data_IF_243924484242
#
_entry.id   IF_243924484242
#
_cell.length_a   1.000
_cell.length_b   1.000
_cell.length_c   1.000
_cell.angle_alpha   90.00
_cell.angle_beta   90.00
_cell.angle_gamma   90.00
#
_symmetry.space_group_name_H-M   'P 1'
#
loop_
_entity.id
_entity.type
_entity.pdbx_description
1 polymer ?
#
# COMPACT_ATOMS: atom_id res chain seq x y z
N UNK A 1 77.81 -15.56 -5.52
CA UNK A 1 76.88 -16.39 -5.40
C UNK A 1 76.47 -15.61 -3.64
N UNK A 2 75.32 -15.45 -3.36
CA UNK A 2 74.08 -15.41 -4.33
C UNK A 2 73.00 -14.48 -3.44
N UNK A 3 72.24 -13.57 -4.29
CA UNK A 3 71.23 -12.65 -4.46
C UNK A 3 70.19 -13.27 -3.25
N UNK A 4 70.10 -14.42 -2.87
CA UNK A 4 68.98 -15.41 -2.04
C UNK A 4 68.85 -15.07 -0.42
N UNK A 5 69.44 -13.75 -0.11
CA UNK A 5 68.80 -13.44 1.27
C UNK A 5 68.33 -11.95 1.10
N UNK A 6 67.33 -11.51 -0.60
CA UNK A 6 66.86 -10.41 -0.11
C UNK A 6 65.57 -10.74 -0.62
N UNK A 7 65.57 -12.44 -1.04
CA UNK A 7 63.70 -12.10 -1.92
C UNK A 7 62.81 -12.64 -1.01
N UNK A 8 63.22 -12.66 0.36
CA UNK A 8 62.41 -13.21 1.54
C UNK A 8 61.63 -12.59 2.56
N UNK A 9 61.82 -10.95 2.04
CA UNK A 9 61.08 -9.90 2.72
C UNK A 9 60.44 -9.02 2.25
N UNK A 10 59.69 -10.07 0.86
CA UNK A 10 58.52 -9.06 0.32
C UNK A 10 57.36 -10.16 0.34
N UNK A 11 57.43 -11.27 1.21
CA UNK A 11 56.07 -12.37 1.04
C UNK A 11 54.95 -12.05 2.03
N UNK A 12 55.32 -11.38 3.14
CA UNK A 12 54.62 -10.74 4.04
C UNK A 12 53.27 -10.04 3.87
N UNK A 13 52.03 -10.66 2.84
CA UNK A 13 51.15 -10.38 3.21
C UNK A 13 49.93 -11.20 2.18
N UNK A 14 50.41 -12.33 2.07
CA UNK A 14 49.01 -13.38 1.41
C UNK A 14 47.84 -13.23 2.44
N UNK A 15 47.12 -12.61 2.15
CA UNK A 15 45.83 -12.85 2.80
C UNK A 15 45.74 -14.23 2.62
N UNK A 16 45.43 -15.20 3.80
CA UNK A 16 44.85 -16.77 4.05
C UNK A 16 44.02 -17.15 2.88
N UNK A 17 44.39 -17.48 1.52
CA UNK A 17 43.50 -17.31 0.42
C UNK A 17 41.89 -18.17 0.62
N UNK A 18 42.34 -19.60 2.02
CA UNK A 18 41.10 -20.32 2.32
C UNK A 18 40.33 -19.45 3.31
N UNK A 19 40.67 -18.62 4.42
CA UNK A 19 39.98 -17.88 5.36
C UNK A 19 39.40 -16.49 4.23
N UNK A 20 40.04 -15.63 3.15
CA UNK A 20 39.37 -15.08 2.22
C UNK A 20 38.37 -15.80 1.44
N UNK A 21 38.39 -16.82 0.98
CA UNK A 21 37.53 -17.86 0.22
C UNK A 21 36.00 -18.13 1.44
N UNK A 22 36.41 -18.53 2.30
CA UNK A 22 35.35 -18.54 3.06
C UNK A 22 34.40 -17.74 3.86
N UNK A 23 34.87 -16.52 4.11
CA UNK A 23 34.61 -15.16 4.03
C UNK A 23 33.43 -14.53 2.76
N UNK A 24 34.18 -14.90 1.74
CA UNK A 24 33.45 -14.52 0.55
C UNK A 24 32.57 -15.81 0.39
N UNK A 25 32.04 -16.92 0.52
CA UNK A 25 31.42 -17.63 0.31
C UNK A 25 30.22 -17.50 1.43
N UNK A 26 30.69 -17.15 2.67
CA UNK A 26 29.34 -17.02 3.48
C UNK A 26 28.80 -15.54 3.25
N UNK A 27 29.44 -14.37 3.03
CA UNK A 27 28.87 -13.06 2.21
C UNK A 27 28.03 -13.41 1.02
N UNK A 28 28.41 -14.21 -0.20
CA UNK A 28 27.66 -14.97 -1.22
C UNK A 28 26.21 -15.46 -0.57
N UNK A 29 26.15 -16.20 0.05
CA UNK A 29 25.03 -16.69 0.89
C UNK A 29 24.54 -16.03 1.55
N UNK A 30 24.66 -14.69 2.33
CA UNK A 30 23.73 -13.54 3.05
C UNK A 30 23.35 -12.80 1.43
N UNK A 31 23.87 -12.50 0.87
CA UNK A 31 23.29 -11.85 -0.57
C UNK A 31 22.27 -12.91 -1.22
N UNK A 32 22.42 -13.99 -1.66
CA UNK A 32 21.44 -14.78 -1.98
C UNK A 32 20.11 -14.92 -0.79
N UNK A 33 20.30 -15.26 0.33
CA UNK A 33 19.55 -15.34 0.79
C UNK A 33 18.61 -13.78 0.99
N UNK A 34 18.89 -12.75 1.02
CA UNK A 34 18.61 -11.66 1.00
C UNK A 34 17.75 -11.11 -0.80
N UNK A 35 18.68 -11.72 -1.33
CA UNK A 35 17.94 -11.74 -2.59
C UNK A 35 16.85 -12.86 -2.70
N UNK A 36 16.36 -13.79 -2.45
CA UNK A 36 15.29 -14.92 -2.21
C UNK A 36 14.31 -13.97 -1.14
N UNK A 37 14.63 -13.33 -0.39
CA UNK A 37 13.84 -12.51 0.92
C UNK A 37 12.56 -11.07 -0.11
N UNK A 38 13.73 -10.82 -1.18
CA UNK A 38 13.20 -9.77 -1.40
C UNK A 38 12.54 -10.37 -2.93
N UNK A 39 12.61 -11.25 -3.22
CA UNK A 39 11.85 -11.98 -4.69
C UNK A 39 10.78 -12.39 -3.90
N UNK A 40 10.55 -12.84 -3.01
CA UNK A 40 9.40 -13.09 -2.32
C UNK A 40 8.58 -12.02 -2.26
N UNK A 41 9.03 -11.12 -1.70
CA UNK A 41 8.21 -10.01 -1.06
C UNK A 41 7.41 -9.39 -2.87
N UNK A 42 8.38 -9.19 -3.73
CA UNK A 42 7.71 -8.61 -5.15
C UNK A 42 6.66 -9.77 -5.47
N UNK A 43 7.14 -10.85 -5.34
CA UNK A 43 5.87 -11.88 -6.01
C UNK A 43 4.63 -11.61 -5.25
N UNK A 44 4.45 -11.72 -4.04
CA UNK A 44 3.47 -11.47 -3.13
C UNK A 44 3.13 -10.03 -3.91
N UNK A 45 3.64 -8.71 -3.85
CA UNK A 45 3.16 -7.67 -4.24
C UNK A 45 2.54 -7.85 -5.49
N UNK A 46 3.16 -8.17 -6.64
CA UNK A 46 2.25 -8.79 -7.99
C UNK A 46 0.98 -9.11 -7.43
N UNK A 47 1.01 -10.15 -7.05
CA UNK A 47 -0.23 -10.99 -7.24
C UNK A 47 -1.30 -10.36 -6.15
N UNK A 48 -1.13 -9.19 -5.35
CA UNK A 48 -1.92 -7.88 -4.76
C UNK A 48 -2.25 -7.38 -5.83
N UNK A 49 -1.05 -6.78 -6.98
CA UNK A 49 -1.61 -5.66 -7.62
C UNK A 49 -2.53 -6.75 -8.97
N UNK A 50 -2.12 -7.89 -9.70
CA UNK A 50 -3.01 -8.86 -10.35
C UNK A 50 -4.48 -8.57 -9.88
N UNK A 51 -4.54 -9.25 -8.39
CA UNK A 51 -6.07 -9.32 -7.95
C UNK A 51 -6.69 -7.87 -7.84
N UNK A 52 -6.13 -7.09 -7.37
CA UNK A 52 -6.70 -5.38 -7.76
C UNK A 52 -6.99 -5.12 -9.07
N UNK A 53 -6.13 -4.87 -9.98
CA UNK A 53 -6.56 -4.82 -11.09
C UNK A 53 -7.74 -5.63 -11.94
N UNK A 54 -7.66 -6.96 -11.39
CA UNK A 54 -8.92 -7.63 -11.96
C UNK A 54 -10.06 -7.69 -11.38
N UNK A 55 -10.25 -6.88 -10.45
CA UNK A 55 -11.69 -6.43 -9.57
C UNK A 55 -12.19 -5.54 -10.28
N UNK A 56 -13.80 -5.73 -10.13
CA UNK A 56 -14.17 -4.99 -11.20
C UNK A 56 -15.91 -3.97 -10.22
N UNK A 57 -16.14 -4.24 -9.15
CA UNK A 57 -16.67 -4.20 -7.68
C UNK A 57 -16.38 -3.02 -6.89
N UNK A 58 -16.38 -2.00 -6.53
CA UNK A 58 -16.71 -1.30 -5.63
C UNK A 58 -16.19 -2.23 -3.92
N UNK A 59 -17.14 -2.84 -3.93
CA UNK A 59 -17.18 -3.55 -2.70
C UNK A 59 -15.81 -4.41 -2.62
N UNK A 60 -15.58 -5.35 -3.26
CA UNK A 60 -14.61 -6.26 -3.86
C UNK A 60 -13.22 -5.63 -2.91
N UNK A 61 -13.49 -4.43 -3.75
CA UNK A 61 -12.05 -3.64 -3.88
C UNK A 61 -11.33 -3.50 -2.67
N UNK A 62 -12.63 -2.64 -1.90
CA UNK A 62 -12.48 -2.31 -1.15
C UNK A 62 -12.13 -3.66 0.37
N UNK A 63 -12.71 -4.60 0.41
CA UNK A 63 -12.62 -5.29 1.06
C UNK A 63 -11.07 -6.10 0.54
N UNK A 64 -10.82 -6.16 -0.59
CA UNK A 64 -9.11 -6.97 -1.23
C UNK A 64 -7.88 -5.92 -0.62
N UNK A 65 -8.70 -4.45 0.05
CA UNK A 65 -7.54 -3.25 0.34
C UNK A 65 -7.53 -3.36 1.97
N UNK A 66 -8.52 -3.08 2.40
CA UNK A 66 -8.87 -3.50 4.02
C UNK A 66 -8.57 -5.04 4.74
N UNK A 67 -8.74 -5.88 4.00
CA UNK A 67 -8.11 -7.37 3.99
C UNK A 67 -7.41 -8.15 3.52
N UNK A 68 -6.08 -7.52 3.41
CA UNK A 68 -4.93 -7.89 2.69
C UNK A 68 -4.65 -9.26 3.16
N UNK A 69 -4.28 -10.23 2.21
CA UNK A 69 -4.13 -12.02 2.94
C UNK A 69 -2.87 -11.42 3.91
N UNK A 70 -3.09 -12.35 4.62
CA UNK A 70 -2.13 -11.87 6.05
C UNK A 70 -0.65 -12.54 5.89
N UNK A 71 -0.61 -14.00 5.46
CA UNK A 71 0.31 -14.29 4.45
C UNK A 71 1.15 -13.40 3.65
N UNK A 72 0.57 -12.69 3.12
CA UNK A 72 1.31 -11.81 2.08
C UNK A 72 1.66 -10.51 2.95
N UNK A 73 0.81 -9.76 3.81
CA UNK A 73 1.05 -8.44 4.38
C UNK A 73 0.58 -8.73 5.90
N UNK A 74 2.00 -8.56 6.74
CA UNK A 74 1.59 -8.42 8.17
C UNK A 74 0.69 -7.20 8.82
N UNK A 75 0.34 -6.48 8.39
CA UNK A 75 -0.45 -5.21 8.51
C UNK A 75 -1.04 -5.36 9.77
N UNK A 76 -1.06 -4.45 11.28
CA UNK A 76 -1.98 -4.71 12.65
C UNK A 76 -2.75 -4.07 12.06
N UNK A 77 -3.36 -3.21 11.78
CA UNK A 77 -4.51 -2.43 11.21
C UNK A 77 -4.16 -1.84 9.73
N UNK A 78 -5.37 -1.87 9.20
CA UNK A 78 -5.87 -0.67 7.48
C UNK A 78 -7.33 -0.07 7.92
N UNK A 79 -7.11 0.73 7.37
CA UNK A 79 -8.14 1.98 7.57
C UNK A 79 -8.19 2.37 5.70
N UNK A 80 -9.40 2.67 5.39
CA UNK A 80 -9.46 3.43 4.45
C UNK A 80 -10.57 4.72 4.67
N UNK A 81 -9.93 5.79 3.99
CA UNK A 81 -11.07 7.35 4.15
C UNK A 81 -11.28 7.17 2.63
N UNK A 82 -12.21 7.53 2.36
CA UNK A 82 -12.78 8.32 0.84
C UNK A 82 -13.28 9.16 0.97
N UNK A 83 -13.30 9.86 -0.18
CA UNK A 83 -14.08 11.64 -0.59
C UNK A 83 -14.99 11.06 -1.42
N UNK A 84 -16.18 10.52 -0.68
CA UNK A 84 -17.43 10.64 -1.81
C UNK A 84 -18.89 11.72 -1.11
N UNK A 85 -18.29 13.29 -1.88
CA UNK A 85 -19.06 14.09 -2.25
C UNK A 85 -20.54 14.18 -2.67
N UNK A 86 -20.69 13.47 -3.77
CA UNK A 86 -21.96 12.84 -4.47
C UNK A 86 -22.63 11.55 -3.99
N UNK A 87 -22.00 10.77 -2.62
CA UNK A 87 -22.85 9.50 -2.79
C UNK A 87 -22.57 8.57 -3.39
N UNK A 88 -22.01 8.48 -4.18
CA UNK A 88 -21.66 7.49 -5.32
C UNK A 88 -20.93 6.02 -5.03
N UNK A 89 -19.97 6.28 -4.23
CA UNK A 89 -19.35 5.02 -3.03
C UNK A 89 -19.99 4.39 -2.49
N UNK A 90 -20.67 5.20 -1.75
CA UNK A 90 -22.15 4.73 -0.63
C UNK A 90 -22.84 3.79 -0.93
N UNK A 91 -23.63 4.85 -2.03
CA UNK A 91 -24.79 4.18 -2.73
C UNK A 91 -24.58 2.93 -3.87
N UNK A 92 -22.87 2.47 -4.36
CA UNK A 92 -22.76 1.10 -5.03
C UNK A 92 -22.53 0.35 -3.81
N UNK A 93 -22.14 0.26 -2.62
CA UNK A 93 -22.12 -0.94 -1.78
C UNK A 93 -22.95 -0.64 -1.09
N UNK A 94 -24.05 0.30 -1.12
CA UNK A 94 -25.49 -0.26 -0.50
C UNK A 94 -26.63 -0.86 -1.43
N UNK A 95 -25.97 -0.15 -2.78
CA UNK A 95 -27.07 -1.55 -3.87
C UNK A 95 -26.73 -2.67 -3.82
N UNK A 96 -25.22 -2.76 -3.61
CA UNK A 96 -24.51 -4.36 -3.61
C UNK A 96 -24.90 -5.04 -1.84
N UNK A 97 -26.12 -4.53 -1.00
CA UNK A 97 -26.54 -4.82 -0.13
C UNK A 97 -25.27 -5.02 1.33
N UNK A 98 -24.47 -4.11 0.85
CA UNK A 98 -23.45 -3.78 1.79
C UNK A 98 -23.51 -3.24 2.80
N UNK A 99 -23.52 -3.52 4.50
CA UNK A 99 -23.67 -2.83 5.39
C UNK A 99 -22.73 -2.22 6.28
N UNK A 100 -22.49 -1.06 5.98
CA UNK A 100 -21.52 0.24 6.20
C UNK A 100 -20.80 0.19 7.58
N UNK A 101 -22.24 -0.63 8.33
CA UNK A 101 -21.92 -0.33 9.90
C UNK A 101 -21.17 -1.93 10.13
N UNK A 102 -20.45 -2.98 9.53
CA UNK A 102 -19.99 -3.34 9.12
C UNK A 102 -18.17 -3.63 9.25
N UNK A 103 -18.47 -2.35 8.54
CA UNK A 103 -16.69 -1.76 7.96
C UNK A 103 -16.49 -1.02 8.57
N UNK A 104 -16.00 -1.11 9.82
CA UNK A 104 -15.70 0.11 11.36
C UNK A 104 -14.34 0.98 10.49
N UNK A 105 -13.68 0.07 9.51
CA UNK A 105 -12.26 1.07 8.79
C UNK A 105 -12.38 1.37 7.60
N UNK A 106 -13.76 0.90 6.77
CA UNK A 106 -13.77 2.31 5.95
C UNK A 106 -15.05 3.53 6.68
N UNK A 107 -14.18 4.51 5.99
CA UNK A 107 -14.53 5.74 6.23
C UNK A 107 -14.96 6.80 5.55
N UNK A 108 -15.78 7.65 5.13
CA UNK A 108 -15.96 8.93 4.05
C UNK A 108 -16.04 10.28 4.67
N UNK A 109 -15.27 11.03 4.04
CA UNK A 109 -15.61 12.49 3.78
C UNK A 109 -16.62 13.32 2.50
N UNK A 110 -17.37 13.96 3.27
CA UNK A 110 -17.65 14.75 1.94
C UNK A 110 -17.13 15.77 1.74
N UNK A 111 -15.79 16.24 2.52
CA UNK A 111 -15.12 17.80 1.51
C UNK A 111 -13.72 17.18 1.68
N UNK A 112 -13.20 17.34 0.82
CA UNK A 112 -11.54 17.33 0.11
C UNK A 112 -11.37 18.27 1.67
N UNK A 113 -11.10 19.04 2.17
CA UNK A 113 -10.48 19.83 3.17
C UNK A 113 -10.40 18.87 4.32
N UNK A 114 -11.28 17.86 5.11
CA UNK A 114 -11.37 16.90 6.09
C UNK A 114 -10.05 16.12 5.53
N UNK A 115 -9.55 15.96 4.28
CA UNK A 115 -8.25 14.82 3.16
C UNK A 115 -7.11 15.55 3.24
N UNK A 116 -7.45 16.94 2.83
CA UNK A 116 -6.47 17.69 2.63
C UNK A 116 -5.64 17.68 3.86
N UNK A 117 -6.26 18.34 5.27
CA UNK A 117 -5.49 18.06 6.54
C UNK A 117 -4.15 17.34 6.39
N UNK A 118 -4.07 15.75 6.08
CA UNK A 118 -3.57 14.48 6.34
C UNK A 118 -2.22 15.21 5.29
N UNK A 119 -2.51 15.97 4.03
CA UNK A 119 -2.00 15.68 3.20
C UNK A 119 -1.09 17.22 2.61
N UNK A 120 -1.05 18.10 3.34
CA UNK A 120 -1.33 19.87 3.38
C UNK A 120 0.43 19.78 2.67
N UNK A 121 1.59 19.31 2.73
CA UNK A 121 2.82 19.43 1.99
C UNK A 121 3.12 18.50 0.87
N UNK A 122 2.50 17.29 0.29
CA UNK A 122 2.55 16.25 -0.29
C UNK A 122 1.60 15.22 -0.18
N UNK A 123 1.63 14.98 -1.14
CA UNK A 123 0.72 13.62 -2.18
C UNK A 123 1.53 12.33 -2.65
N UNK A 124 2.80 12.44 -1.33
CA UNK A 124 3.25 11.18 -1.38
C UNK A 124 3.02 10.34 -0.13
N UNK A 125 3.54 8.95 -0.30
CA UNK A 125 2.97 8.00 1.28
C UNK A 125 4.20 9.37 2.25
N UNK A 126 3.34 9.12 3.33
CA UNK A 126 4.40 9.52 4.60
C UNK A 126 4.20 8.38 5.76
N UNK A 127 5.37 8.17 6.36
CA UNK A 127 5.90 7.07 7.35
C UNK A 127 6.72 7.69 8.44
N UNK A 128 5.84 7.60 9.70
CA UNK A 128 6.14 7.77 11.12
C UNK A 128 5.91 6.93 12.73
N UNK A 129 6.09 7.78 12.96
CA UNK A 129 5.66 7.15 14.27
C UNK A 129 3.98 7.54 14.77
N UNK A 130 3.23 6.70 15.23
CA UNK A 130 1.46 7.28 15.54
C UNK A 130 2.07 8.52 16.37
N UNK A 131 0.81 9.43 15.80
CA UNK A 131 0.67 10.93 16.60
C UNK A 131 -0.86 10.94 16.69
N UNK A 132 -1.73 10.70 18.22
CA UNK A 132 -2.81 10.95 18.53
C UNK A 132 -3.60 12.16 17.78
N UNK A 133 -3.27 12.86 17.84
CA UNK A 133 -3.71 14.51 17.20
C UNK A 133 -3.80 14.86 15.85
N UNK A 134 -3.16 13.59 15.66
CA UNK A 134 -2.63 13.81 13.71
C UNK A 134 -4.01 12.77 12.90
N UNK A 135 -3.78 11.40 14.28
CA UNK A 135 -4.07 10.57 13.39
C UNK A 135 -5.18 9.41 13.92
N UNK A 136 -5.75 9.70 15.08
CA UNK A 136 -7.03 9.45 15.83
C UNK A 136 -8.00 9.29 14.96
N UNK A 137 -8.40 10.32 13.93
CA UNK A 137 -9.53 9.96 13.16
C UNK A 137 -9.04 9.08 11.86
N UNK A 138 -8.13 9.01 11.62
CA UNK A 138 -7.49 7.99 10.74
C UNK A 138 -7.51 6.08 11.01
N UNK A 139 -7.71 6.15 12.38
CA UNK A 139 -7.91 4.57 13.46
C UNK A 139 -8.81 4.47 14.10
N UNK A 140 -10.05 4.90 13.89
CA UNK A 140 -11.12 4.59 14.78
C UNK A 140 -11.46 3.30 15.17
N UNK A 141 -11.15 2.40 14.96
CA UNK A 141 -11.05 1.01 15.50
C UNK A 141 -9.94 0.16 16.83
N UNK A 142 -10.14 1.01 17.93
CA UNK A 142 -9.13 1.09 19.15
C UNK A 142 -9.31 -0.06 19.99
N UNK A 143 -9.04 -1.07 18.78
CA UNK A 143 -8.72 -2.35 19.80
C UNK A 143 -7.43 -1.91 20.71
N UNK A 144 -6.10 -1.08 19.76
CA UNK A 144 -5.27 -1.29 20.46
C UNK A 144 -4.32 -0.02 19.30
N UNK A 145 -3.90 1.23 19.80
CA UNK A 145 -2.87 1.65 19.16
C UNK A 145 -1.80 1.48 18.28
N UNK A 146 -1.93 1.95 17.25
CA UNK A 146 -0.37 1.59 16.19
C UNK A 146 0.69 2.76 17.06
N UNK A 147 2.17 1.81 17.00
CA UNK A 147 2.95 2.38 17.16
C UNK A 147 3.74 3.29 16.35
N UNK A 148 3.47 2.91 14.81
CA UNK A 148 3.87 4.07 13.68
C UNK A 148 2.47 3.03 12.81
N UNK A 149 2.99 3.99 11.42
CA UNK A 149 1.84 4.65 10.64
C UNK A 149 2.73 4.95 8.98
N UNK A 150 1.77 3.95 8.02
CA UNK A 150 1.76 4.27 6.89
C UNK A 150 0.98 5.54 6.48
N UNK A 151 1.01 6.65 6.10
CA UNK A 151 -0.41 7.12 5.49
C UNK A 151 -0.62 7.25 3.73
N UNK A 152 -1.17 6.66 2.39
CA UNK A 152 -1.36 6.59 1.56
C UNK A 152 -2.12 7.09 0.62
N UNK A 153 -1.62 8.67 0.20
CA UNK A 153 -2.76 9.42 -0.75
C UNK A 153 -3.05 8.79 -1.94
N UNK A 154 -4.27 8.47 -1.82
CA UNK A 154 -5.18 8.28 -3.40
C UNK A 154 -5.44 9.49 -4.05
N UNK A 155 -4.63 9.26 -5.16
CA UNK A 155 -4.42 10.48 -5.70
C UNK A 155 -4.71 9.96 -7.48
N UNK A 156 -5.59 10.84 -7.95
CA UNK A 156 -6.40 10.64 -9.59
C UNK A 156 -6.54 11.91 -10.25
N UNK A 157 -5.76 11.68 -11.33
CA UNK A 157 -5.67 13.07 -12.24
C UNK A 157 -5.20 14.46 -11.12
N UNK A 158 -4.38 14.11 -10.53
CA UNK A 158 -3.86 15.27 -9.27
C UNK A 158 -4.78 15.68 -8.13
N UNK A 159 -6.05 14.98 -8.18
CA UNK A 159 -6.80 15.49 -7.19
C UNK A 159 -6.55 14.19 -6.00
N UNK A 160 -6.65 14.33 -4.67
CA UNK A 160 -6.87 13.52 -3.89
C UNK A 160 -8.47 13.10 -3.62
N UNK A 161 -8.47 11.65 -3.16
CA UNK A 161 -10.19 11.34 -3.87
C UNK A 161 -10.10 9.76 -2.46
N UNK A 162 -8.74 10.12 -1.71
CA UNK A 162 -8.78 9.30 -0.19
C UNK A 162 -7.63 9.21 0.00
N UNK A 163 -7.29 8.23 1.17
CA UNK A 163 -6.36 7.43 2.01
C UNK A 163 -6.20 6.06 2.29
N UNK A 164 -5.67 5.57 1.77
CA UNK A 164 -5.10 4.28 2.47
C UNK A 164 -4.49 4.43 3.69
N UNK A 165 -4.80 4.13 4.92
CA UNK A 165 -3.70 4.45 6.08
C UNK A 165 -3.79 2.47 6.47
N UNK A 166 -2.22 2.40 6.88
CA UNK A 166 -2.05 1.13 7.59
C UNK A 166 -0.85 1.79 8.72
N UNK A 167 -1.54 1.33 10.39
CA UNK A 167 -1.17 0.95 10.91
C UNK A 167 -0.26 -0.25 11.64
N UNK A 168 0.68 0.13 12.26
CA UNK A 168 1.66 -1.36 12.95
C UNK A 168 1.91 -1.00 14.68
N UNK A 169 1.98 -2.23 15.49
CA UNK A 169 2.22 -2.26 16.91
C UNK A 169 3.46 -1.99 16.98
N UNK A 170 4.30 -2.43 16.01
CA UNK A 170 5.63 -2.14 15.93
C UNK A 170 6.30 -0.62 15.82
N UNK A 171 6.69 0.30 17.07
CA UNK A 171 7.07 1.64 16.12
C UNK A 171 8.27 1.52 15.61
N UNK A 172 8.75 1.06 15.44
CA UNK A 172 10.20 0.62 14.60
C UNK A 172 9.92 0.68 12.62
N UNK A 173 8.59 -0.25 12.49
CA UNK A 173 8.61 -0.48 11.49
C UNK A 173 7.93 0.61 9.99
N UNK A 174 7.91 1.64 10.36
CA UNK A 174 7.03 2.68 9.46
C UNK A 174 8.33 4.26 10.05
N UNK A 175 9.55 3.74 10.40
CA UNK A 175 10.32 5.04 11.22
C UNK A 175 11.89 5.24 10.70
N UNK A 176 12.22 3.91 10.12
CA UNK A 176 13.70 3.74 9.86
C UNK A 176 13.85 3.11 8.20
N UNK A 177 14.36 3.49 7.34
CA UNK A 177 14.85 3.29 6.15
C UNK A 177 13.99 2.64 5.10
N UNK A 178 13.06 2.52 5.54
CA UNK A 178 11.75 1.72 4.60
C UNK A 178 11.71 2.57 3.50
N UNK A 179 11.99 2.32 2.30
CA UNK A 179 11.74 2.68 0.66
C UNK A 179 10.37 2.83 0.61
N UNK A 180 9.80 4.05 0.44
CA UNK A 180 8.01 4.49 -0.07
C UNK A 180 7.64 4.05 -1.13
N UNK A 181 8.60 3.23 -1.77
CA UNK A 181 8.44 2.82 -3.85
C UNK A 181 7.36 2.06 -3.48
N UNK A 182 6.97 0.92 -2.46
CA UNK A 182 5.77 -0.10 -2.79
C UNK A 182 5.05 1.18 -2.01
N UNK A 183 4.84 1.70 -1.19
CA UNK A 183 3.63 2.14 -0.99
C UNK A 183 3.14 3.03 -2.18
N UNK A 184 3.94 3.61 -2.49
CA UNK A 184 3.74 5.25 -3.71
C UNK A 184 2.89 4.25 -4.68
N UNK A 185 3.99 2.67 -5.31
CA UNK A 185 3.03 2.35 -6.23
C UNK A 185 1.78 1.36 -5.66
N UNK A 186 1.64 1.16 -4.64
CA UNK A 186 0.26 0.53 -3.96
C UNK A 186 -0.84 1.68 -4.04
N UNK A 187 -0.53 2.72 -3.40
CA UNK A 187 -1.26 4.16 -3.38
C UNK A 187 -2.13 4.06 -4.90
N UNK A 188 -0.60 4.26 -6.24
CA UNK A 188 -1.74 4.83 -7.15
C UNK A 188 -2.15 3.48 -8.25
N UNK A 189 -2.16 2.19 -7.86
CA UNK A 189 -2.86 0.85 -7.80
C UNK A 189 -3.80 1.06 -7.60
N UNK A 190 -4.03 1.26 -6.57
CA UNK A 190 -5.61 1.08 -5.52
C UNK A 190 -6.22 2.24 -6.18
N UNK A 191 -5.89 4.15 -6.03
CA UNK A 191 -6.18 4.80 -6.89
C UNK A 191 -6.74 4.23 -8.38
N UNK A 192 -6.09 3.46 -9.46
CA UNK A 192 -7.05 3.81 -10.41
C UNK A 192 -7.99 2.45 -9.88
N UNK A 193 -7.93 1.60 -9.95
CA UNK A 193 -8.51 0.79 -9.51
C UNK A 193 -10.16 1.15 -8.47
N UNK A 194 -10.24 1.89 -7.73
CA UNK A 194 -11.36 2.87 -6.99
C UNK A 194 -11.54 3.62 -8.06
N UNK A 195 -11.33 4.58 -8.61
CA UNK A 195 -11.38 5.35 -10.21
C UNK A 195 -12.37 4.69 -11.15
N UNK A 196 -11.87 3.49 -11.43
CA UNK A 196 -12.62 2.30 -12.21
C UNK A 196 -13.65 1.78 -12.18
N UNK A 197 -13.33 1.47 -10.63
CA UNK A 197 -14.86 1.02 -10.27
C UNK A 197 -15.43 1.45 -10.22
N UNK A 198 -15.81 2.62 -9.70
CA UNK A 198 -16.98 3.97 -9.09
C UNK A 198 -17.18 4.60 -10.95
N UNK A 199 -15.94 4.04 -12.16
CA UNK A 199 -17.01 4.73 -13.17
C UNK A 199 -17.46 3.48 -13.65
N UNK A 200 -17.48 2.36 -13.78
CA UNK A 200 -18.14 1.15 -14.10
C UNK A 200 -19.46 1.13 -13.47
N UNK A 201 -19.52 1.32 -12.21
CA UNK A 201 -21.03 1.68 -11.62
C UNK A 201 -21.69 2.48 -12.04
N UNK A 202 -21.52 4.47 -11.95
CA UNK A 202 -21.86 4.99 -12.75
C UNK A 202 -22.54 4.79 -14.01
N UNK A 203 -21.88 4.14 -14.77
CA UNK A 203 -21.86 3.74 -16.47
C UNK A 203 -23.22 2.30 -16.17
N UNK A 204 -23.23 1.55 -15.39
CA UNK A 204 -24.35 0.64 -14.95
C UNK A 204 -25.58 1.62 -14.92
N UNK A 205 -25.31 2.49 -14.21
CA UNK A 205 -26.90 3.35 -13.99
C UNK A 205 -27.54 4.08 -14.64
N UNK A 206 -26.31 5.28 -15.35
CA UNK A 206 -26.84 5.55 -16.47
C UNK A 206 -27.36 4.77 -17.62
N UNK A 207 -26.87 3.57 -17.68
CA UNK A 207 -27.17 2.47 -19.02
C UNK A 207 -28.62 2.24 -18.13
N UNK A 208 -29.06 1.99 -16.93
CA UNK A 208 -30.35 1.68 -16.44
C UNK A 208 -31.48 2.70 -16.76
N UNK A 209 -30.75 3.69 -16.56
CA UNK A 209 -31.70 4.79 -16.84
C UNK A 209 -32.40 5.14 -17.85
N UNK A 210 -31.16 4.89 -18.90
CA UNK A 210 -31.76 5.08 -20.53
C UNK A 210 -32.37 4.14 -20.91
N UNK A 211 -32.80 2.43 -20.54
CA UNK A 211 -33.66 1.44 -20.62
C UNK A 211 -35.43 1.93 -20.08
N UNK A 212 -34.87 2.50 -18.82
CA UNK A 212 -36.23 2.75 -17.99
C UNK A 212 -36.79 4.43 -18.64
N UNK A 213 -36.36 5.08 -19.46
CA UNK A 213 -36.83 6.53 -20.13
C UNK A 213 -37.40 6.16 -21.58
N UNK A 214 -36.39 5.09 -22.50
CA UNK A 214 -36.74 5.03 -23.61
C UNK A 214 -38.21 4.45 -24.14
N UNK A 215 -39.15 4.74 -23.19
CA UNK A 215 -41.05 4.59 -23.41
C UNK A 215 -42.10 5.89 -23.11
N UNK A 216 -41.17 7.05 -23.94
CA UNK A 216 -41.75 8.37 -23.57
C UNK A 216 -41.71 9.27 -24.94
N UNK A 217 -41.08 8.48 -25.44
CA UNK A 217 -41.56 9.74 -27.23
C UNK A 217 -42.71 8.78 -28.26
N UNK A 218 -44.01 9.19 -27.92
CA UNK A 218 -44.67 8.86 -28.64
C UNK A 218 -45.28 10.13 -28.91
N UNK A 219 -44.65 10.46 -30.63
CA UNK A 219 -45.71 11.30 -31.88
C UNK A 219 -44.34 11.55 -32.55
#
# INVERSE_FOLDING_TARGET
MSASYMLERIGGMTKDPVSENKILRHRLDEFIAEARKNERKMRRFQSLELKLIGLSSVHDLINAVLSPDYATFRWDEVTLLLLDPEYEIQRALEEEGVDLREMPHLMFASDSDDLSAHYQMSLFPTLGPYRARQHANLFPARRRTPGSVALLPLVRQGKLIGSLNVGSYNAERFVRGVRTDFFEHLSAIVSICLENAVNIERLKRQGLTDTLTAINNRR
#
